data_IF_092116364690
#
_entry.id   IF_092116364690
#
_cell.length_a   1.000
_cell.length_b   1.000
_cell.length_c   1.000
_cell.angle_alpha   90.00
_cell.angle_beta   90.00
_cell.angle_gamma   90.00
#
_symmetry.space_group_name_H-M   'P 1'
#
loop_
_entity.id
_entity.type
_entity.pdbx_description
1 polymer ?
#
# COMPACT_ATOMS: atom_id res chain seq x y z
N UNK A 1 -17.12 -16.10 17.00
CA UNK A 1 -15.36 -16.31 17.06
C UNK A 1 -15.26 -15.41 16.38
N UNK A 2 -13.65 -14.66 16.58
CA UNK A 2 -13.34 -13.30 15.67
C UNK A 2 -12.97 -14.27 14.36
N UNK A 3 -13.23 -13.63 12.93
CA UNK A 3 -12.88 -13.51 12.22
C UNK A 3 -11.86 -12.60 11.22
N UNK A 4 -12.13 -11.50 12.28
CA UNK A 4 -10.84 -10.85 11.33
C UNK A 4 -9.25 -10.80 11.97
N UNK A 5 -8.24 -10.67 11.67
CA UNK A 5 -6.79 -10.25 11.95
C UNK A 5 -6.59 -8.90 11.83
N UNK A 6 -6.27 -7.88 12.24
CA UNK A 6 -5.54 -6.53 12.10
C UNK A 6 -4.10 -6.95 12.38
N UNK A 7 -3.64 -6.86 11.28
CA UNK A 7 -2.19 -7.15 11.61
C UNK A 7 -1.27 -5.40 11.52
N UNK A 8 -0.19 -4.92 12.28
CA UNK A 8 0.75 -3.60 12.53
C UNK A 8 1.89 -4.27 12.50
N UNK A 9 2.67 -4.08 10.96
CA UNK A 9 3.81 -4.59 11.73
C UNK A 9 5.37 -2.77 11.28
N UNK A 10 5.46 -3.48 12.37
CA UNK A 10 6.12 -1.96 13.61
C UNK A 10 8.04 -2.20 12.64
N UNK A 11 8.74 -1.18 12.13
CA UNK A 11 10.31 -1.12 12.54
C UNK A 11 10.24 0.35 12.56
N UNK A 12 10.98 0.47 13.83
CA UNK A 12 11.42 2.05 14.19
C UNK A 12 10.51 3.04 14.09
N UNK A 13 9.06 2.92 14.74
CA UNK A 13 7.95 3.30 15.07
C UNK A 13 7.64 4.12 16.48
N UNK A 14 8.74 4.43 17.26
CA UNK A 14 8.23 5.04 18.61
C UNK A 14 7.76 6.04 18.56
N UNK A 15 7.91 7.49 17.32
CA UNK A 15 7.27 8.57 17.44
C UNK A 15 5.97 8.37 17.06
N UNK A 16 5.33 7.20 16.63
CA UNK A 16 3.92 7.13 16.00
C UNK A 16 3.44 6.16 16.43
N UNK A 17 3.82 5.08 17.02
CA UNK A 17 3.26 3.64 17.71
C UNK A 17 1.61 4.03 18.19
N UNK A 18 2.49 4.93 19.64
CA UNK A 18 0.76 5.17 20.33
C UNK A 18 -0.04 5.92 19.61
N UNK A 19 0.13 6.09 18.33
CA UNK A 19 -1.64 7.21 17.80
C UNK A 19 -1.77 6.33 17.63
N UNK A 20 -1.10 5.20 16.54
CA UNK A 20 -1.72 3.89 15.60
C UNK A 20 -2.52 3.07 16.98
N UNK A 21 -2.31 2.83 18.36
CA UNK A 21 -3.05 1.93 18.90
C UNK A 21 -3.81 2.51 19.30
N UNK A 22 -4.01 3.77 19.88
CA UNK A 22 -4.57 4.83 20.65
C UNK A 22 -6.29 4.67 19.29
N UNK A 23 -6.03 4.86 18.09
CA UNK A 23 -7.01 4.59 17.25
C UNK A 23 -7.27 3.16 17.25
N UNK A 24 -6.79 2.04 17.36
CA UNK A 24 -7.08 0.55 17.30
C UNK A 24 -8.39 0.73 18.09
N UNK A 25 -7.22 1.09 19.80
CA UNK A 25 -8.16 1.00 21.02
C UNK A 25 -9.69 1.34 20.35
N UNK A 26 -9.83 3.22 19.98
CA UNK A 26 -10.77 3.84 19.97
C UNK A 26 -12.34 3.11 18.46
N UNK A 27 -11.73 2.39 18.03
CA UNK A 27 -12.72 1.18 16.80
C UNK A 27 -14.06 1.07 17.82
N UNK A 28 -15.21 0.93 17.31
CA UNK A 28 -16.29 0.25 17.32
C UNK A 28 -16.31 -1.23 17.54
N UNK A 29 -15.59 -1.18 16.28
CA UNK A 29 -16.00 -2.98 16.20
C UNK A 29 -14.40 -3.44 16.40
N UNK A 30 -14.28 -4.34 17.91
CA UNK A 30 -13.67 -4.51 18.97
C UNK A 30 -13.16 -6.37 18.59
N UNK A 31 -14.11 -6.91 17.60
CA UNK A 31 -14.03 -8.24 17.51
C UNK A 31 -13.23 -8.77 16.37
N UNK A 32 -11.58 -8.46 16.74
CA UNK A 32 -10.41 -9.12 15.81
C UNK A 32 -9.25 -9.32 16.74
N UNK A 33 -8.58 -10.32 15.70
CA UNK A 33 -7.52 -10.72 16.84
C UNK A 33 -6.38 -9.51 16.41
N UNK A 34 -5.57 -9.19 17.55
CA UNK A 34 -4.26 -8.49 16.84
C UNK A 34 -3.46 -8.57 16.80
N UNK A 35 -2.32 -8.43 16.05
CA UNK A 35 -1.11 -9.23 15.66
C UNK A 35 -0.39 -7.69 15.20
N UNK A 36 0.97 -7.95 16.91
CA UNK A 36 2.12 -7.27 16.13
C UNK A 36 3.45 -7.75 16.04
N UNK A 37 3.73 -7.52 14.73
CA UNK A 37 4.64 -8.20 13.58
C UNK A 37 6.00 -6.78 13.80
N UNK A 38 7.15 -7.36 14.64
CA UNK A 38 8.13 -6.46 14.75
C UNK A 38 9.29 -6.78 14.26
N UNK A 39 9.78 -5.97 13.53
CA UNK A 39 10.71 -6.00 12.08
C UNK A 39 12.62 -5.78 12.61
N UNK A 40 12.24 -6.49 14.49
CA UNK A 40 13.87 -5.91 14.55
C UNK A 40 14.47 -4.37 14.89
N UNK A 41 13.23 -3.92 15.46
CA UNK A 41 13.22 -2.10 15.99
C UNK A 41 14.02 -2.00 16.82
N UNK A 42 15.09 -1.05 16.47
CA UNK A 42 16.30 -0.63 17.29
C UNK A 42 16.06 0.44 18.41
N UNK A 43 14.84 0.85 18.51
CA UNK A 43 14.26 2.49 18.80
C UNK A 43 13.25 1.74 20.02
N UNK A 44 12.46 2.83 20.47
CA UNK A 44 11.37 2.44 21.83
C UNK A 44 10.43 2.02 21.55
N UNK A 45 9.94 1.51 19.99
CA UNK A 45 8.68 1.35 19.39
C UNK A 45 8.11 -0.09 20.54
N UNK A 46 8.99 -0.67 20.86
CA UNK A 46 8.21 -2.28 21.38
C UNK A 46 7.92 -1.47 23.06
N UNK A 47 8.94 -1.23 23.84
CA UNK A 47 8.61 -0.91 25.16
C UNK A 47 7.42 0.28 24.63
N UNK A 48 7.10 0.76 24.10
CA UNK A 48 5.82 2.01 23.99
C UNK A 48 4.41 1.17 23.98
N UNK A 49 4.72 -0.12 22.72
CA UNK A 49 3.78 -1.07 22.70
C UNK A 49 3.16 -1.55 24.46
N UNK A 50 4.15 -2.29 24.56
CA UNK A 50 4.16 -3.19 26.42
C UNK A 50 3.71 -2.48 27.21
N UNK A 51 4.11 -0.77 27.28
CA UNK A 51 3.71 -0.13 28.08
C UNK A 51 2.25 0.30 28.01
N UNK A 52 1.92 0.64 26.63
CA UNK A 52 0.60 0.78 26.22
C UNK A 52 -0.88 0.11 26.64
N UNK A 53 -0.15 -1.32 26.00
CA UNK A 53 -1.10 -2.46 26.75
C UNK A 53 -1.26 -3.03 27.86
N UNK A 54 -0.05 -2.83 28.82
CA UNK A 54 -0.17 -2.21 30.31
C UNK A 54 -1.27 -1.30 31.32
N UNK A 55 -1.29 -0.23 30.37
CA UNK A 55 -2.33 0.66 30.76
C UNK A 55 -3.62 0.29 30.58
N UNK A 56 -3.76 -0.35 29.00
CA UNK A 56 -4.56 -0.44 28.09
C UNK A 56 -4.77 -1.71 28.01
N UNK A 57 -5.83 -2.38 29.03
CA UNK A 57 -5.68 -4.52 28.78
C UNK A 57 -6.54 -4.72 27.53
N UNK A 58 -6.06 -5.16 26.52
CA UNK A 58 -6.43 -6.06 25.10
C UNK A 58 -5.61 -7.06 24.84
N UNK A 59 -6.19 -7.94 24.57
CA UNK A 59 -5.71 -9.47 24.01
C UNK A 59 -4.79 -9.11 22.70
N UNK A 60 -3.32 -9.36 22.46
CA UNK A 60 -2.99 -8.59 21.43
C UNK A 60 -1.22 -10.05 21.67
N UNK A 61 -1.24 -10.32 20.19
CA UNK A 61 -0.16 -11.04 20.01
C UNK A 61 1.24 -10.51 19.68
N UNK A 62 2.17 -10.76 19.91
CA UNK A 62 3.52 -10.12 19.69
C UNK A 62 4.63 -10.97 19.41
N UNK A 63 4.89 -10.35 17.56
CA UNK A 63 6.12 -11.76 16.97
C UNK A 63 7.61 -10.71 16.81
N UNK A 64 8.44 -10.92 17.43
CA UNK A 64 9.86 -10.05 16.64
C UNK A 64 10.82 -11.50 15.96
N UNK A 65 11.16 -10.20 14.98
CA UNK A 65 12.50 -11.03 14.25
C UNK A 65 14.04 -10.74 15.26
N UNK A 66 14.77 -11.59 14.62
CA UNK A 66 16.15 -11.51 15.28
C UNK A 66 16.69 -10.53 14.20
N UNK A 67 15.99 -10.41 12.78
CA UNK A 67 16.95 -8.95 12.01
C UNK A 67 15.52 -8.29 11.50
N UNK A 68 15.85 -7.19 10.88
CA UNK A 68 15.28 -6.93 10.07
C UNK A 68 15.11 -7.19 8.41
N UNK A 69 13.66 -7.71 8.16
CA UNK A 69 13.96 -8.28 6.75
C UNK A 69 12.88 -7.78 6.14
N UNK A 70 12.17 -6.59 6.22
CA UNK A 70 11.39 -5.37 5.67
C UNK A 70 9.86 -5.90 5.46
N UNK A 71 9.37 -4.65 5.25
CA UNK A 71 7.61 -5.21 5.10
C UNK A 71 7.27 -5.38 4.24
N UNK A 72 7.38 -5.89 3.31
CA UNK A 72 7.22 -7.03 2.06
C UNK A 72 7.28 -8.68 3.38
N UNK A 73 8.36 -8.81 3.45
CA UNK A 73 8.23 -9.92 4.20
C UNK A 73 7.68 -9.78 5.57
N UNK A 74 7.42 -8.94 6.32
CA UNK A 74 6.71 -8.70 7.94
C UNK A 74 4.83 -8.98 7.45
N UNK A 75 4.79 -8.53 6.12
CA UNK A 75 3.57 -8.68 5.59
C UNK A 75 3.51 -10.43 4.73
N UNK A 76 4.08 -10.76 4.33
CA UNK A 76 3.93 -12.14 3.99
C UNK A 76 4.01 -13.15 5.20
N UNK A 77 4.85 -12.90 6.17
CA UNK A 77 4.55 -13.26 7.89
C UNK A 77 3.42 -13.59 7.89
N UNK A 78 3.08 -12.08 8.72
CA UNK A 78 1.56 -11.93 9.07
C UNK A 78 0.56 -12.55 8.21
N UNK A 79 0.36 -12.54 7.03
CA UNK A 79 -0.65 -13.25 5.70
C UNK A 79 -1.24 -14.76 6.41
N UNK A 80 0.58 -15.41 6.79
CA UNK A 80 1.04 -16.79 7.05
C UNK A 80 0.00 -17.23 8.13
N UNK A 81 0.58 -16.59 9.08
CA UNK A 81 0.63 -16.67 10.74
C UNK A 81 -0.65 -16.73 10.52
N UNK A 82 -1.50 -15.71 10.05
CA UNK A 82 -3.34 -15.27 11.32
C UNK A 82 -4.06 -16.81 10.23
N UNK A 83 -4.97 -17.00 11.66
CA UNK A 83 -5.56 -18.06 11.05
C UNK A 83 -7.46 -17.68 11.06
N UNK A 84 -7.06 -16.43 10.78
CA UNK A 84 -8.81 -16.23 10.12
C UNK A 84 -9.31 -15.55 9.28
N UNK A 85 -10.46 -15.91 8.41
CA UNK A 85 -10.71 -15.86 7.14
C UNK A 85 -10.63 -14.06 6.34
N UNK A 86 -10.34 -13.41 7.52
CA UNK A 86 -10.15 -12.12 6.61
C UNK A 86 -8.89 -11.13 7.38
N UNK A 87 -8.28 -10.72 6.55
CA UNK A 87 -7.22 -9.61 7.14
C UNK A 87 -7.16 -8.28 6.65
N UNK A 88 -6.78 -7.35 7.65
CA UNK A 88 -6.09 -6.07 7.26
C UNK A 88 -5.08 -5.66 8.08
N UNK A 89 -4.02 -4.67 7.22
CA UNK A 89 -2.68 -4.06 7.35
C UNK A 89 -2.92 -3.08 7.75
N UNK A 90 -1.97 -2.76 9.00
CA UNK A 90 -2.23 -0.81 9.54
C UNK A 90 -0.97 -0.86 9.81
N UNK A 91 -0.52 0.60 8.98
CA UNK A 91 1.35 1.08 9.24
C UNK A 91 0.99 1.40 10.38
N UNK A 92 2.11 1.34 11.12
CA UNK A 92 2.01 1.75 12.26
C UNK A 92 2.50 3.05 12.56
N UNK A 93 2.73 3.60 11.94
CA UNK A 93 2.33 5.32 11.60
C UNK A 93 0.92 6.03 11.11
N UNK A 94 0.16 5.34 10.89
CA UNK A 94 -1.32 5.86 10.77
C UNK A 94 -2.53 5.72 11.36
N UNK A 95 -3.57 6.39 11.13
CA UNK A 95 -4.26 6.75 12.52
C UNK A 95 -5.81 6.02 11.27
N UNK A 96 -6.00 4.85 12.35
CA UNK A 96 -8.00 4.66 11.47
C UNK A 96 -8.78 5.71 12.40
N UNK A 97 -9.66 6.21 11.50
CA UNK A 97 -11.24 6.57 11.92
C UNK A 97 -11.66 5.42 12.42
N UNK A 98 -12.49 6.24 13.68
CA UNK A 98 -13.09 5.26 15.01
C UNK A 98 -14.54 4.09 14.29
N UNK A 99 -14.92 4.51 12.76
CA UNK A 99 -15.77 3.33 12.56
C UNK A 99 -15.17 2.60 11.20
N UNK A 100 -13.58 2.82 10.94
CA UNK A 100 -13.26 2.42 9.77
C UNK A 100 -13.40 0.79 9.86
N UNK A 101 -12.80 -0.22 10.43
CA UNK A 101 -13.27 -1.61 10.26
C UNK A 101 -14.06 -1.92 10.62
N UNK A 102 -15.25 -1.59 11.48
CA UNK A 102 -16.98 -1.91 11.26
C UNK A 102 -17.61 -1.68 9.78
N UNK A 103 -16.94 -0.48 9.05
CA UNK A 103 -17.63 0.10 7.66
C UNK A 103 -16.93 -1.07 7.10
N UNK A 104 -15.84 -1.15 6.75
CA UNK A 104 -15.07 -2.01 5.65
C UNK A 104 -16.03 -3.34 6.00
N UNK A 105 -15.64 -3.96 7.03
CA UNK A 105 -15.97 -5.44 7.71
C UNK A 105 -17.66 -5.83 7.40
N UNK A 106 -18.22 -4.81 7.69
CA UNK A 106 -19.86 -4.88 7.29
C UNK A 106 -20.05 -4.86 5.97
N UNK A 107 -19.59 -4.20 4.97
CA UNK A 107 -19.41 -4.04 3.68
C UNK A 107 -18.82 -5.27 3.12
N UNK A 108 -17.41 -6.19 3.28
CA UNK A 108 -17.27 -7.29 2.91
C UNK A 108 -18.14 -8.32 3.01
N UNK A 109 -18.64 -8.04 4.59
CA UNK A 109 -19.33 -9.70 4.91
C UNK A 109 -20.50 -9.96 4.35
N UNK A 110 -21.00 -7.94 4.16
CA UNK A 110 -22.44 -8.45 3.10
C UNK A 110 -22.57 -8.98 1.45
N UNK A 111 -21.45 -9.26 0.91
CA UNK A 111 -21.33 -9.61 -0.43
C UNK A 111 -20.04 -10.51 -0.54
N UNK A 112 -20.75 -11.60 -0.63
CA UNK A 112 -19.52 -12.87 -1.17
C UNK A 112 -18.82 -12.81 -2.05
N UNK A 113 -19.25 -12.27 -3.53
CA UNK A 113 -18.47 -11.80 -4.55
C UNK A 113 -17.46 -10.70 -4.22
N UNK A 114 -17.66 -9.88 -2.82
CA UNK A 114 -16.53 -8.96 -2.40
C UNK A 114 -15.44 -9.81 -1.63
N UNK A 115 -13.82 -9.96 -2.28
CA UNK A 115 -12.73 -10.60 -1.72
C UNK A 115 -11.57 -9.18 -1.17
N UNK A 116 -11.76 -8.15 -1.71
CA UNK A 116 -11.17 -7.18 -0.68
C UNK A 116 -11.94 -5.61 -0.53
N UNK A 117 -12.29 -4.68 0.34
CA UNK A 117 -13.33 -3.93 0.68
C UNK A 117 -11.61 -2.93 1.35
N UNK A 118 -11.56 -1.58 0.32
CA UNK A 118 -10.46 -0.93 1.01
C UNK A 118 -11.34 0.60 1.55
N UNK A 119 -10.46 1.67 1.57
CA UNK A 119 -11.29 2.59 1.91
C UNK A 119 -10.83 4.06 1.27
N UNK A 120 -10.88 5.59 1.27
CA UNK A 120 -10.53 6.72 1.04
C UNK A 120 -9.82 7.01 2.10
N UNK A 121 -8.32 7.78 2.25
CA UNK A 121 -7.31 8.07 2.99
C UNK A 121 -7.11 9.43 2.74
N UNK A 122 -7.12 10.40 4.21
CA UNK A 122 -6.65 11.68 3.93
C UNK A 122 -5.47 12.04 4.44
N UNK A 123 -4.15 12.63 3.79
CA UNK A 123 -2.94 12.93 4.38
C UNK A 123 -2.29 13.62 5.38
N UNK A 124 -1.98 12.80 6.64
CA UNK A 124 -1.38 13.80 7.20
C UNK A 124 -0.03 14.48 7.56
N UNK A 125 0.96 15.25 7.99
CA UNK A 125 1.70 15.60 8.08
C UNK A 125 2.32 14.54 9.76
N UNK A 126 3.89 14.93 9.79
CA UNK A 126 4.75 14.55 11.08
C UNK A 126 4.37 14.58 12.28
N UNK A 127 3.07 15.98 12.68
CA UNK A 127 2.52 15.91 13.68
C UNK A 127 1.17 16.05 13.69
N UNK A 128 0.57 15.05 12.70
CA UNK A 128 -1.33 14.79 12.58
C UNK A 128 -1.75 15.39 11.73
N UNK A 129 -1.61 16.60 11.53
CA UNK A 129 -2.68 17.45 11.05
C UNK A 129 -2.07 17.51 9.73
N UNK A 130 -4.08 17.87 9.10
CA UNK A 130 -3.33 17.48 7.85
C UNK A 130 -3.06 18.46 6.57
N UNK A 131 -2.27 17.71 5.83
CA UNK A 131 -1.68 18.44 4.93
C UNK A 131 -2.68 18.42 3.53
N UNK A 132 -3.69 19.14 2.93
CA UNK A 132 -4.17 18.87 1.75
C UNK A 132 -4.24 17.83 1.10
N UNK A 133 -5.28 17.67 0.33
CA UNK A 133 -5.20 16.85 -0.27
C UNK A 133 -5.68 14.86 0.11
N UNK A 134 -5.55 13.63 -0.42
CA UNK A 134 -6.00 13.00 0.18
C UNK A 134 -5.72 11.95 -1.24
N UNK A 135 -6.04 10.02 -0.69
CA UNK A 135 -6.13 9.35 -1.66
C UNK A 135 -7.37 8.80 -1.64
N UNK A 136 -8.05 8.82 -3.14
CA UNK A 136 -9.41 8.44 -3.57
C UNK A 136 -9.19 7.40 -4.50
N UNK A 137 -8.30 6.14 -4.24
CA UNK A 137 -7.96 5.25 -5.04
C UNK A 137 -8.81 3.83 -4.90
N UNK A 138 -9.09 3.26 -6.22
CA UNK A 138 -9.58 2.32 -6.23
C UNK A 138 -11.61 2.34 -6.73
N UNK A 139 -11.74 1.11 -7.05
CA UNK A 139 -12.87 0.82 -7.44
C UNK A 139 -14.10 1.09 -6.80
N UNK A 140 -15.29 1.64 -6.75
CA UNK A 140 -16.45 2.07 -5.94
C UNK A 140 -17.40 1.01 -6.71
N UNK A 141 -17.09 0.29 -7.32
CA UNK A 141 -18.47 -0.75 -7.83
C UNK A 141 -18.07 -2.23 -8.28
N UNK A 142 -18.61 -3.32 -8.30
CA UNK A 142 -17.61 -4.88 -8.69
C UNK A 142 -17.99 -4.42 -10.28
N UNK A 143 -18.79 -3.43 -11.06
CA UNK A 143 -18.96 -3.01 -12.32
C UNK A 143 -17.72 -2.18 -12.93
N UNK A 144 -17.55 -1.42 -11.84
CA UNK A 144 -16.35 -0.41 -12.39
C UNK A 144 -14.67 -1.69 -12.51
N UNK A 145 -14.66 -2.31 -10.91
CA UNK A 145 -13.86 -2.97 -10.67
C UNK A 145 -13.78 -4.18 -12.31
N UNK A 146 -14.73 -4.42 -12.77
CA UNK A 146 -14.94 -5.87 -13.56
C UNK A 146 -14.20 -5.06 -15.17
N UNK A 147 -14.99 -4.27 -15.20
CA UNK A 147 -14.40 -3.26 -16.46
C UNK A 147 -12.89 -2.99 -16.20
N UNK A 148 -12.20 -2.87 -15.34
CA UNK A 148 -10.79 -2.27 -15.18
C UNK A 148 -10.11 -3.92 -15.56
N UNK A 149 -10.48 -4.85 -14.55
CA UNK A 149 -9.89 -5.96 -15.09
C UNK A 149 -9.52 -6.61 -16.25
N UNK A 150 -11.14 -6.59 -17.18
CA UNK A 150 -11.10 -7.14 -18.88
C UNK A 150 -9.79 -5.94 -19.24
N UNK A 151 -9.84 -5.11 -18.65
CA UNK A 151 -8.94 -4.15 -19.64
C UNK A 151 -7.50 -4.31 -19.00
N UNK A 152 -7.04 -4.94 -18.26
CA UNK A 152 -6.07 -6.02 -17.79
C UNK A 152 -5.37 -4.42 -17.24
N UNK A 153 -5.94 -3.85 -16.70
CA UNK A 153 -5.19 -2.51 -16.23
C UNK A 153 -4.56 -2.85 -13.95
N UNK A 154 -4.21 -1.86 -13.91
CA UNK A 154 -3.13 -2.35 -12.63
C UNK A 154 -4.66 -2.16 -11.30
N UNK A 155 -4.25 -2.48 -10.24
CA UNK A 155 -5.30 -2.11 -9.39
C UNK A 155 -4.76 -1.47 -7.99
N UNK A 156 -4.89 0.04 -8.04
CA UNK A 156 -4.35 0.98 -7.20
C UNK A 156 -5.03 0.87 -5.55
N UNK A 157 -5.09 0.45 -4.59
CA UNK A 157 -6.34 0.17 -3.56
C UNK A 157 -4.52 0.27 -2.07
N UNK A 158 -5.14 1.19 -1.49
CA UNK A 158 -4.28 1.32 0.30
C UNK A 158 -4.29 -0.19 0.73
N UNK A 159 -2.81 -0.46 1.04
CA UNK A 159 -2.70 -1.77 2.30
C UNK A 159 -4.03 -1.95 3.21
N UNK A 160 -4.25 -0.20 4.16
CA UNK A 160 -5.29 -0.47 4.82
C UNK A 160 -6.85 -0.97 4.34
N UNK A 161 -7.30 -2.62 3.80
CA UNK A 161 -7.87 -2.74 3.53
C UNK A 161 -8.02 -4.29 4.09
N UNK A 162 -9.81 -4.55 4.23
CA UNK A 162 -9.83 -5.77 4.95
C UNK A 162 -10.39 -6.81 4.07
N UNK A 163 -9.42 -7.23 3.33
CA UNK A 163 -9.82 -9.04 2.27
C UNK A 163 -10.06 -10.25 2.89
N UNK A 164 -10.19 -11.06 1.88
CA UNK A 164 -10.01 -12.38 2.38
C UNK A 164 -9.04 -12.95 2.19
N UNK A 165 -8.74 -13.68 3.40
CA UNK A 165 -6.96 -14.40 2.90
C UNK A 165 -6.76 -15.53 2.65
N UNK A 166 -7.78 -16.05 2.31
CA UNK A 166 -8.22 -17.39 1.54
C UNK A 166 -7.28 -16.96 0.13
N UNK A 167 -8.52 -16.42 -0.23
CA UNK A 167 -7.96 -15.76 -1.63
C UNK A 167 -7.11 -15.12 -1.80
N UNK A 168 -6.65 -14.36 -0.94
CA UNK A 168 -5.36 -13.42 -1.14
C UNK A 168 -3.93 -14.78 -1.57
N UNK A 169 -4.18 -15.68 -0.38
CA UNK A 169 -2.82 -16.85 -0.88
C UNK A 169 -3.29 -17.63 -2.03
N UNK A 170 -4.90 -17.78 -2.22
CA UNK A 170 -4.49 -18.60 -3.27
C UNK A 170 -3.97 -18.38 -4.82
N UNK A 171 -3.48 -16.85 -4.58
CA UNK A 171 -3.07 -15.85 -5.86
C UNK A 171 -1.47 -15.78 -5.56
N UNK A 172 -0.93 -16.34 -4.49
CA UNK A 172 0.72 -16.14 -3.59
C UNK A 172 0.40 -15.13 -2.44
N UNK A 173 -0.57 -14.90 -1.75
CA UNK A 173 -0.63 -13.95 -1.38
C UNK A 173 0.37 -12.75 -1.18
N UNK A 174 1.19 -12.06 0.02
CA UNK A 174 2.48 -11.43 -0.12
C UNK A 174 3.69 -12.33 -0.97
N UNK A 175 4.53 -12.03 -2.02
CA UNK A 175 5.05 -12.59 -2.42
C UNK A 175 6.62 -11.96 -2.60
N UNK A 176 7.97 -13.05 -1.22
CA UNK A 176 9.27 -12.52 -1.38
C UNK A 176 10.04 -13.00 -2.09
N UNK A 177 9.64 -13.99 -2.73
CA UNK A 177 10.96 -14.68 -3.57
C UNK A 177 10.81 -14.27 -4.79
N UNK A 178 12.33 -14.09 -5.39
CA UNK A 178 12.41 -14.62 -6.92
C UNK A 178 13.15 -13.25 -7.12
N UNK A 179 13.58 -12.16 -5.54
CA UNK A 179 13.51 -11.03 -5.76
C UNK A 179 15.36 -11.02 -5.24
N UNK A 180 16.18 -9.88 -5.66
CA UNK A 180 17.83 -9.85 -5.43
C UNK A 180 17.85 -10.10 -4.12
N UNK A 181 18.80 -10.19 -3.86
CA UNK A 181 19.59 -10.41 -2.04
C UNK A 181 19.93 -8.85 -1.78
N UNK A 182 19.61 -8.25 -0.65
CA UNK A 182 20.19 -7.01 -0.58
C UNK A 182 19.22 -5.97 -0.45
N UNK A 183 19.86 -4.77 -0.56
CA UNK A 183 19.21 -3.30 -0.89
C UNK A 183 19.30 -2.78 -2.23
N UNK A 184 18.46 -2.06 -3.13
CA UNK A 184 16.91 -2.13 -2.14
C UNK A 184 16.38 -3.20 -2.27
N UNK A 185 15.16 -3.43 -0.88
CA UNK A 185 14.64 -4.62 -1.46
C UNK A 185 13.60 -4.54 -2.05
N UNK A 186 13.02 -5.09 -3.04
CA UNK A 186 12.32 -4.45 -4.35
C UNK A 186 11.23 -5.27 -4.01
N UNK A 187 10.82 -6.14 -3.10
CA UNK A 187 10.07 -6.97 -2.45
C UNK A 187 9.29 -6.17 -1.45
N UNK A 188 9.66 -4.51 -0.95
CA UNK A 188 9.50 -3.65 -0.10
C UNK A 188 8.54 -2.95 -0.76
N UNK A 189 8.58 -2.65 -2.75
CA UNK A 189 7.52 -1.97 -2.99
C UNK A 189 6.72 -1.73 -4.06
N UNK A 190 5.50 -1.42 -3.61
CA UNK A 190 4.31 -1.96 -4.24
C UNK A 190 3.92 -3.33 -3.87
N UNK A 191 4.36 -3.98 -3.34
CA UNK A 191 3.84 -5.04 -2.62
C UNK A 191 2.34 -5.17 -2.57
N UNK A 192 1.51 -4.18 -2.23
CA UNK A 192 -0.27 -4.18 -2.36
C UNK A 192 -0.15 -4.05 -3.32
N UNK A 193 0.21 -3.04 -4.42
CA UNK A 193 -0.22 -3.05 -5.80
C UNK A 193 -0.57 -4.35 -6.19
N UNK A 194 0.60 -5.28 -6.15
CA UNK A 194 1.08 -6.63 -7.01
C UNK A 194 0.50 -7.64 -6.23
N UNK A 195 -0.09 -8.09 -5.36
CA UNK A 195 -1.18 -8.50 -4.57
C UNK A 195 -2.59 -8.00 -5.18
N UNK A 196 -3.18 -7.11 -4.89
CA UNK A 196 -4.42 -6.41 -5.45
C UNK A 196 -4.59 -7.15 -7.32
N UNK A 197 -3.38 -6.70 -8.03
CA UNK A 197 -3.68 -7.04 -8.91
C UNK A 197 -3.61 -8.72 -9.46
N UNK A 198 -2.77 -9.56 -8.53
CA UNK A 198 -3.16 -10.76 -8.81
C UNK A 198 -4.52 -11.37 -8.62
N UNK A 199 -5.09 -10.27 -7.45
CA UNK A 199 -6.30 -11.06 -6.85
C UNK A 199 -7.28 -10.61 -8.35
N UNK A 200 -7.20 -9.78 -8.57
CA UNK A 200 -7.78 -8.72 -9.91
C UNK A 200 -8.46 -10.36 -10.93
N UNK A 201 -7.20 -11.28 -10.89
CA UNK A 201 -7.28 -12.34 -12.01
C UNK A 201 -8.75 -13.16 -11.49
N UNK A 202 -9.28 -13.05 -10.36
CA UNK A 202 -10.21 -13.79 -9.66
C UNK A 202 -11.60 -13.22 -10.19
N UNK A 203 -11.55 -12.32 -10.80
CA UNK A 203 -12.68 -11.48 -11.30
C UNK A 203 -13.79 -12.43 -12.51
N UNK A 204 -12.97 -13.48 -13.26
CA UNK A 204 -12.91 -14.74 -14.21
C UNK A 204 -14.17 -15.64 -12.94
N UNK A 205 -14.12 -15.66 -12.21
CA UNK A 205 -14.67 -16.32 -10.67
C UNK A 205 -16.02 -15.69 -10.05
N UNK A 206 -16.31 -14.00 -11.02
CA UNK A 206 -16.83 -13.36 -9.77
C UNK A 206 -16.75 -12.67 -9.16
N UNK A 207 -15.58 -12.62 -8.11
CA UNK A 207 -14.70 -12.22 -7.17
C UNK A 207 -14.52 -10.24 -7.73
N UNK A 208 -15.08 -9.68 -6.63
CA UNK A 208 -14.41 -8.16 -7.12
C UNK A 208 -13.51 -7.77 -5.73
N UNK A 209 -12.60 -6.62 -6.14
CA UNK A 209 -12.54 -5.74 -5.16
C UNK A 209 -13.04 -4.47 -4.95
N UNK A 210 -13.48 -3.35 -4.46
CA UNK A 210 -13.93 -1.83 -4.23
C UNK A 210 -13.30 -1.08 -3.15
N UNK A 211 -13.78 -0.36 -3.02
CA UNK A 211 -13.55 0.83 -1.82
C UNK A 211 -14.52 1.36 -1.33
N UNK A 212 -15.30 1.09 -0.47
CA UNK A 212 -16.22 2.25 0.23
C UNK A 212 -15.67 4.04 -0.07
N UNK A 213 -16.59 4.49 -0.50
CA UNK A 213 -15.98 6.23 -0.37
C UNK A 213 -15.95 6.88 0.81
N UNK A 214 -15.90 6.72 1.39
CA UNK A 214 -15.65 7.43 2.98
C UNK A 214 -13.85 6.98 3.21
N UNK A 215 -13.76 8.66 4.04
CA UNK A 215 -12.28 8.67 4.44
C UNK A 215 -12.08 7.84 5.66
N UNK A 216 -11.46 6.39 5.97
CA UNK A 216 -11.38 6.30 7.17
C UNK A 216 -10.04 5.83 8.11
N UNK A 217 -9.30 6.36 6.78
CA UNK A 217 -7.77 6.34 7.31
C UNK A 217 -7.51 7.86 7.43
N UNK A 218 -5.89 8.17 8.32
CA UNK A 218 -4.92 8.88 7.84
C UNK A 218 -3.77 8.58 7.55
N UNK A 219 -3.30 9.00 6.53
CA UNK A 219 -2.39 8.36 6.02
C UNK A 219 -1.09 9.52 6.20
N UNK A 220 -0.17 8.98 6.91
CA UNK A 220 1.19 9.98 7.49
C UNK A 220 2.10 9.77 6.00
N UNK A 221 2.08 11.03 5.97
CA UNK A 221 3.32 11.84 4.73
C UNK A 221 4.55 12.34 5.34
N UNK A 222 5.82 11.06 5.13
CA UNK A 222 7.14 11.33 5.53
C UNK A 222 8.43 10.77 4.60
N UNK A 223 9.24 10.34 4.96
CA UNK A 223 10.22 9.58 3.88
C UNK A 223 10.57 8.41 3.78
N UNK A 224 9.32 7.67 4.02
CA UNK A 224 9.19 6.27 3.75
C UNK A 224 9.27 5.80 2.16
N UNK A 225 8.90 4.32 2.24
CA UNK A 225 9.43 3.99 0.85
C UNK A 225 9.06 4.50 -0.54
N UNK A 226 7.65 4.82 -0.42
CA UNK A 226 6.98 5.12 -1.55
C UNK A 226 7.66 6.41 -1.50
N UNK A 227 8.33 7.00 -0.86
CA UNK A 227 9.36 8.62 -1.46
C UNK A 227 10.26 8.36 -2.90
N UNK A 228 10.53 6.96 -3.21
CA UNK A 228 11.67 6.40 -4.16
C UNK A 228 10.73 5.81 -5.31
N UNK A 229 11.01 6.95 -5.89
CA UNK A 229 10.16 6.83 -7.59
C UNK A 229 10.62 6.09 -8.58
N UNK A 230 12.11 5.37 -8.77
CA UNK A 230 12.42 4.80 -9.43
C UNK A 230 12.47 3.12 -8.85
N UNK A 231 12.34 2.96 -7.63
CA UNK A 231 11.75 1.40 -7.25
C UNK A 231 10.44 1.25 -7.36
N UNK A 232 9.34 2.47 -7.27
CA UNK A 232 8.11 2.36 -7.52
C UNK A 232 8.02 2.24 -8.56
N UNK A 233 8.38 2.58 -9.52
CA UNK A 233 8.20 2.71 -11.55
C UNK A 233 8.67 1.19 -11.93
N UNK A 234 9.92 0.70 -11.16
CA UNK A 234 10.26 -0.45 -11.59
C UNK A 234 9.55 -1.74 -11.33
N UNK A 235 8.88 -1.82 -9.57
CA UNK A 235 7.89 -2.40 -9.51
C UNK A 235 6.58 -2.34 -9.98
N UNK A 236 6.26 -1.40 -10.58
CA UNK A 236 4.68 -1.10 -11.08
C UNK A 236 4.81 -2.13 -12.51
N UNK A 237 6.01 -1.88 -13.37
CA UNK A 237 6.41 -2.24 -14.54
C UNK A 237 6.54 -3.95 -14.46
N UNK A 238 7.37 -4.20 -13.41
CA UNK A 238 6.90 -5.34 -12.92
C UNK A 238 5.54 -6.40 -13.07
N UNK A 239 5.18 -5.65 -12.19
CA UNK A 239 3.52 -6.17 -11.98
C UNK A 239 2.96 -6.04 -13.28
N UNK A 240 3.04 -5.34 -14.14
CA UNK A 240 1.93 -5.01 -15.05
C UNK A 240 2.21 -5.88 -15.99
N UNK A 241 3.83 -6.60 -16.28
CA UNK A 241 4.45 -7.15 -17.24
C UNK A 241 3.92 -8.65 -16.53
N UNK A 242 3.52 -9.03 -15.36
CA UNK A 242 3.40 -10.29 -15.00
C UNK A 242 1.71 -10.22 -15.24
N UNK A 243 1.11 -9.32 -15.04
CA UNK A 243 -0.32 -9.06 -15.27
C UNK A 243 -0.89 -9.90 -16.94
N UNK A 244 0.37 -9.24 -17.66
CA UNK A 244 0.07 -9.35 -19.01
C UNK A 244 0.37 -10.49 -19.35
N UNK A 245 1.62 -11.33 -19.00
CA UNK A 245 1.62 -12.60 -18.87
C UNK A 245 0.54 -13.85 -18.43
N UNK A 246 0.35 -13.03 -17.34
CA UNK A 246 -0.71 -14.11 -17.13
C UNK A 246 -2.48 -14.50 -17.48
N UNK A 247 -2.56 -13.07 -18.12
CA UNK A 247 -3.94 -12.95 -18.46
C UNK A 247 -3.46 -13.12 -20.16
N UNK A 248 -2.45 -13.57 -20.69
CA UNK A 248 -1.58 -14.43 -22.21
C UNK A 248 -1.40 -15.89 -22.09
N UNK A 249 -1.30 -16.63 -20.57
CA UNK A 249 -1.31 -17.62 -20.43
C UNK A 249 0.02 -18.14 -20.49
N UNK A 250 1.14 -16.89 -19.83
CA UNK A 250 2.72 -17.43 -20.00
C UNK A 250 2.48 -17.02 -18.61
N UNK A 251 3.86 -18.29 -18.39
CA UNK A 251 4.41 -18.24 -17.27
C UNK A 251 5.27 -16.55 -16.92
N UNK A 252 4.47 -16.65 -15.22
CA UNK A 252 5.35 -14.99 -15.00
C UNK A 252 6.71 -15.15 -14.91
N UNK A 253 7.40 -14.22 -14.74
CA UNK A 253 8.86 -13.67 -14.52
C UNK A 253 9.06 -13.54 -13.19
N UNK A 254 9.86 -14.18 -12.29
CA UNK A 254 10.75 -13.66 -11.42
C UNK A 254 10.91 -12.02 -11.21
N UNK A 255 11.17 -11.20 -10.39
CA UNK A 255 11.99 -10.07 -10.69
C UNK A 255 13.35 -9.96 -10.54
N UNK A 256 13.67 -10.63 -10.79
CA UNK A 256 15.22 -11.16 -11.32
C UNK A 256 15.24 -11.16 -12.93
N UNK A 257 14.41 -11.79 -13.17
CA UNK A 257 14.29 -12.41 -14.83
C UNK A 257 14.07 -11.12 -15.28
N UNK A 258 12.45 -10.36 -15.08
CA UNK A 258 12.31 -9.23 -15.46
C UNK A 258 13.34 -8.06 -15.53
N UNK A 259 13.96 -7.79 -14.24
CA UNK A 259 15.08 -6.79 -14.30
C UNK A 259 16.26 -6.89 -15.30
N UNK A 260 16.62 -8.43 -15.86
CA UNK A 260 17.67 -8.64 -16.68
C UNK A 260 17.24 -8.91 -17.87
N UNK A 261 15.73 -8.78 -18.37
CA UNK A 261 15.52 -8.27 -19.82
C UNK A 261 15.22 -7.23 -20.19
N UNK A 262 15.93 -6.40 -18.97
CA UNK A 262 15.12 -4.60 -19.25
C UNK A 262 16.56 -3.86 -20.23
N UNK A 263 16.29 -3.77 -21.42
CA UNK A 263 17.15 -3.19 -21.78
C UNK A 263 17.95 -1.65 -21.32
N UNK A 264 19.49 -1.38 -21.44
CA UNK A 264 19.83 -0.49 -20.91
C UNK A 264 19.04 1.22 -21.84
N UNK A 265 18.29 1.04 -22.44
CA UNK A 265 17.41 2.09 -23.32
C UNK A 265 15.93 2.19 -22.34
N UNK A 266 15.45 0.89 -21.61
CA UNK A 266 14.46 1.15 -20.80
C UNK A 266 14.26 1.49 -19.13
N UNK A 267 15.86 0.80 -18.79
CA UNK A 267 16.15 1.52 -17.62
C UNK A 267 16.29 3.26 -17.58
N UNK A 268 17.18 3.50 -18.86
CA UNK A 268 17.02 4.65 -18.72
C UNK A 268 15.77 5.60 -18.93
N UNK A 269 14.85 5.01 -20.00
CA UNK A 269 13.62 5.62 -19.44
C UNK A 269 12.88 5.69 -18.48
N UNK A 270 12.99 5.25 -17.55
CA UNK A 270 12.62 4.39 -16.24
C UNK A 270 12.85 5.64 -15.45
N UNK A 271 14.52 5.92 -15.03
CA UNK A 271 14.91 6.60 -14.81
C UNK A 271 14.53 8.51 -15.17
N UNK A 272 14.32 8.35 -15.91
CA UNK A 272 13.97 9.73 -16.33
C UNK A 272 12.23 9.89 -16.09
N UNK A 273 11.38 9.01 -15.62
CA UNK A 273 10.32 9.04 -14.94
C UNK A 273 10.51 9.28 -13.86
N UNK A 274 11.21 8.55 -13.54
CA UNK A 274 11.41 8.57 -11.81
C UNK A 274 12.17 10.60 -11.39
N UNK A 275 12.84 10.33 -12.48
CA UNK A 275 13.57 11.96 -11.82
C UNK A 275 12.38 12.80 -11.96
N UNK A 276 11.24 12.97 -13.40
CA UNK A 276 10.72 13.73 -13.41
C UNK A 276 9.06 13.87 -12.61
N UNK A 277 8.95 12.69 -11.98
CA UNK A 277 8.15 12.27 -10.76
C UNK A 277 8.56 13.20 -9.39
N UNK A 278 9.89 12.81 -9.15
CA UNK A 278 10.67 13.34 -7.99
C UNK A 278 10.63 15.03 -8.23
N UNK A 279 11.02 15.45 -9.47
CA UNK A 279 10.87 17.28 -9.38
C UNK A 279 9.57 17.76 -9.51
N UNK A 280 8.79 16.65 -9.54
CA UNK A 280 6.82 17.42 -9.81
C UNK A 280 6.70 17.45 -8.10
N UNK A 281 6.96 16.13 -7.69
CA UNK A 281 6.53 16.12 -6.16
C UNK A 281 7.50 17.57 -5.02
N UNK A 282 8.97 17.68 -5.33
CA UNK A 282 9.37 18.32 -4.92
C UNK A 282 9.29 20.23 -5.08
N UNK A 283 9.19 20.37 -6.50
CA UNK A 283 8.65 21.50 -6.88
C UNK A 283 7.47 22.09 -6.04
N UNK A 284 6.21 20.91 -6.01
CA UNK A 284 4.70 21.11 -5.42
C UNK A 284 5.25 21.57 -3.75
N UNK A 285 5.99 20.70 -3.74
CA UNK A 285 6.64 21.04 -1.52
C UNK A 285 6.95 22.58 -1.42
N UNK A 286 7.89 22.75 -2.25
CA UNK A 286 8.83 24.04 -2.51
C UNK A 286 7.63 25.25 -2.62
N UNK A 287 7.09 25.40 -3.80
CA UNK A 287 5.76 26.23 -3.70
C UNK A 287 4.92 26.40 -3.02
N UNK A 288 4.32 25.04 -1.97
CA UNK A 288 3.54 25.19 -0.92
C UNK A 288 4.27 25.89 0.06
N UNK A 289 5.39 26.17 0.36
CA UNK A 289 6.25 26.37 1.16
C UNK A 289 6.71 27.84 0.86
N UNK A 290 5.80 28.85 0.17
CA UNK A 290 6.28 29.65 -0.62
C UNK A 290 7.83 29.86 -0.88
N UNK A 291 8.46 28.86 -0.97
CA UNK A 291 9.77 29.44 -2.05
C UNK A 291 10.07 28.96 -3.19
N UNK A 292 9.57 29.58 -4.20
CA UNK A 292 8.90 30.16 -5.58
C UNK A 292 10.08 29.86 -7.02
N UNK A 293 11.56 30.16 -6.37
CA UNK A 293 12.64 29.98 -7.02
C UNK A 293 12.98 28.69 -6.94
N UNK A 294 13.46 27.82 -5.45
CA UNK A 294 13.33 25.82 -6.07
C UNK A 294 11.60 25.34 -6.10
N UNK A 295 10.71 26.23 -6.38
CA UNK A 295 9.58 25.21 -6.90
C UNK A 295 9.29 25.70 -8.51
N UNK A 296 10.00 26.52 -9.23
CA UNK A 296 10.11 26.83 -10.45
C UNK A 296 11.39 26.39 -11.13
N UNK A 297 11.95 26.06 -10.46
CA UNK A 297 13.19 25.24 -11.00
C UNK A 297 12.52 23.43 -11.04
N UNK A 298 12.37 23.20 -9.64
CA UNK A 298 11.86 21.42 -9.94
C UNK A 298 11.05 21.71 -11.16
N UNK A 299 10.09 22.69 -11.32
CA UNK A 299 9.04 22.63 -12.68
C UNK A 299 9.70 22.40 -13.59
N UNK A 300 10.71 23.38 -13.89
CA UNK A 300 11.48 23.15 -15.00
C UNK A 300 12.13 21.97 -15.18
N UNK A 301 12.86 21.10 -14.15
CA UNK A 301 13.25 20.17 -13.98
C UNK A 301 12.90 18.53 -14.63
N UNK A 302 11.36 18.83 -13.95
CA UNK A 302 10.20 18.07 -14.36
C UNK A 302 9.91 18.01 -16.08
N UNK A 303 9.89 19.62 -16.43
CA UNK A 303 9.40 19.13 -17.93
C UNK A 303 10.77 18.98 -18.98
N UNK A 304 11.74 19.24 -18.33
CA UNK A 304 13.44 18.68 -19.03
C UNK A 304 13.29 17.37 -19.24
N UNK A 305 12.54 16.60 -18.15
CA UNK A 305 13.31 14.76 -18.20
C UNK A 305 12.02 14.32 -18.77
N UNK A 306 10.48 15.30 -18.83
CA UNK A 306 9.36 14.65 -19.49
C UNK A 306 8.37 15.59 -19.79
N UNK A 307 8.35 16.47 -20.82
CA UNK A 307 7.41 17.40 -21.01
C UNK A 307 6.31 17.25 -21.13
N UNK A 308 5.57 16.34 -21.26
CA UNK A 308 4.36 15.82 -20.95
C UNK A 308 3.54 15.61 -19.23
N UNK A 309 5.00 14.79 -18.93
CA UNK A 309 4.66 14.89 -17.49
C UNK A 309 3.54 15.43 -16.68
N UNK A 310 3.40 16.45 -16.35
CA UNK A 310 2.98 17.36 -15.85
C UNK A 310 1.32 17.32 -16.17
N UNK A 311 1.42 18.00 -17.64
CA UNK A 311 -0.18 17.25 -18.85
C UNK A 311 -0.84 15.87 -18.45
N UNK A 312 -0.18 14.85 -18.23
CA UNK A 312 -0.56 13.43 -18.33
C UNK A 312 -1.12 13.40 -16.83
N UNK A 313 -0.53 13.49 -15.94
CA UNK A 313 -0.94 14.12 -14.58
C UNK A 313 -2.40 14.37 -14.17
N UNK A 314 -2.20 15.72 -14.86
CA UNK A 314 -3.89 16.29 -14.76
C UNK A 314 -4.92 15.63 -15.33
N UNK A 315 -4.48 15.19 -16.56
CA UNK A 315 -5.60 14.26 -17.37
C UNK A 315 -5.73 13.21 -16.77
N UNK A 316 -4.54 12.43 -16.02
CA UNK A 316 -4.98 11.44 -15.11
C UNK A 316 -6.01 11.77 -13.86
N UNK A 317 -5.64 12.52 -13.08
CA UNK A 317 -6.53 13.36 -11.74
C UNK A 317 -7.70 13.37 -12.17
N UNK A 318 -7.86 14.42 -13.89
CA UNK A 318 -9.36 15.12 -13.73
C UNK A 318 -10.48 14.15 -14.32
N UNK A 319 -9.67 12.86 -14.69
CA UNK A 319 -11.00 12.03 -15.25
C UNK A 319 -11.23 12.68 -16.57
N UNK A 320 -10.96 13.15 -17.44
CA UNK A 320 -10.82 13.46 -18.73
C UNK A 320 -10.29 12.39 -19.49
N UNK A 321 -11.42 11.57 -19.99
CA UNK A 321 -11.16 10.27 -20.83
C UNK A 321 -10.65 11.05 -22.56
N UNK A 322 -10.02 10.58 -23.12
CA UNK A 322 -9.81 10.23 -24.43
C UNK A 322 -10.64 10.13 -25.11
#
# INVERSE_FOLDING_TARGET
MKNLTLAVCVYNAEKYIKETLQSIMAQTMQDFYLLIVNDCSTDGSIAIIEEFFAENPRQYELVSFEENKGIGYARHFAERYAQTEYMMFLDADDILYRHAIETMYKRITSDNELMAVGCYLEYIDKKGEKIGGGIFLGEKTKESFRKKAVAKKLFFMQPTAIYNRELALSVGGYVIEGYPKGKPRYQDFCEDLDLWTRMSDLYKYGKAIIVVPEVLCKYRKGSGLSSNSFNMIIKMRYTKTNLLRRRNGKKELTFIEFYDSLSPAQLKEMHKDANAADALRNGAYYLKKGNLLNGVWEIIRCIYYRPLYIWDKIKHNSGIKK
#
